data_IF_031205450465
#
_entry.id   IF_031205450465
#
_cell.length_a   1.000
_cell.length_b   1.000
_cell.length_c   1.000
_cell.angle_alpha   90.00
_cell.angle_beta   90.00
_cell.angle_gamma   90.00
#
_symmetry.space_group_name_H-M   'P 1'
#
loop_
_entity.id
_entity.type
_entity.pdbx_description
1 polymer ?
#
# COMPACT_ATOMS: atom_id res chain seq x y z
N UNK A 1 -12.48 -55.48 -47.40
CA UNK A 1 -12.43 -53.65 -47.78
C UNK A 1 -13.45 -53.12 -47.57
N UNK A 2 -13.57 -52.75 -46.23
CA UNK A 2 -15.33 -52.03 -45.70
C UNK A 2 -14.23 -51.12 -45.20
N UNK A 3 -15.12 -49.97 -45.89
CA UNK A 3 -14.80 -48.07 -45.47
C UNK A 3 -15.75 -48.15 -44.50
N UNK A 4 -14.88 -47.31 -43.40
CA UNK A 4 -15.31 -46.34 -42.56
C UNK A 4 -16.20 -44.88 -42.91
N UNK A 5 -17.31 -44.64 -42.50
CA UNK A 5 -17.33 -43.18 -42.91
C UNK A 5 -16.82 -42.08 -41.80
N UNK A 6 -16.29 -41.09 -42.02
CA UNK A 6 -16.24 -40.05 -41.41
C UNK A 6 -17.19 -39.07 -40.95
N UNK A 7 -17.46 -39.29 -39.73
CA UNK A 7 -18.49 -38.35 -38.44
C UNK A 7 -17.40 -37.72 -37.63
N UNK A 8 -16.69 -36.80 -38.28
CA UNK A 8 -15.90 -35.58 -37.44
C UNK A 8 -16.70 -34.19 -37.92
N UNK A 9 -17.37 -33.49 -36.61
CA UNK A 9 -17.58 -32.03 -37.30
C UNK A 9 -19.36 -31.59 -36.53
N UNK A 10 -19.63 -31.68 -35.85
CA UNK A 10 -20.37 -31.46 -35.01
C UNK A 10 -20.68 -31.13 -33.18
N UNK A 11 -19.43 -30.69 -32.68
CA UNK A 11 -19.63 -30.51 -31.60
C UNK A 11 -18.80 -29.20 -30.98
N UNK A 12 -18.87 -28.38 -31.28
CA UNK A 12 -18.24 -27.14 -30.98
C UNK A 12 -18.85 -25.36 -31.08
N UNK A 13 -20.29 -25.45 -30.79
CA UNK A 13 -20.91 -24.25 -30.93
C UNK A 13 -22.16 -24.36 -29.61
N UNK A 14 -21.64 -24.66 -28.73
CA UNK A 14 -23.24 -23.95 -27.29
C UNK A 14 -22.17 -23.88 -26.25
N UNK A 15 -21.22 -23.28 -25.94
CA UNK A 15 -21.17 -22.70 -24.73
C UNK A 15 -20.50 -20.98 -24.73
N UNK A 16 -20.95 -20.48 -26.11
CA UNK A 16 -20.89 -18.97 -25.59
C UNK A 16 -22.28 -18.06 -25.39
N UNK A 17 -23.01 -18.65 -24.73
CA UNK A 17 -23.75 -18.33 -23.80
C UNK A 17 -23.71 -18.17 -22.33
N UNK A 18 -23.11 -16.43 -22.88
CA UNK A 18 -22.17 -15.74 -21.70
C UNK A 18 -23.24 -15.52 -20.62
N UNK A 19 -22.98 -16.08 -19.19
CA UNK A 19 -23.52 -14.80 -18.19
C UNK A 19 -23.13 -13.60 -18.10
N UNK A 20 -23.54 -13.12 -19.12
CA UNK A 20 -24.12 -11.23 -18.97
C UNK A 20 -24.82 -11.36 -17.49
N UNK A 21 -24.01 -11.53 -16.16
CA UNK A 21 -24.51 -11.05 -14.95
C UNK A 21 -24.57 -9.85 -15.52
N UNK A 22 -26.02 -9.11 -15.20
CA UNK A 22 -26.51 -7.71 -15.30
C UNK A 22 -25.80 -7.46 -14.14
N UNK A 23 -24.24 -6.82 -13.72
CA UNK A 23 -24.25 -6.03 -12.96
C UNK A 23 -25.67 -5.06 -12.45
N UNK A 24 -26.11 -5.55 -11.44
CA UNK A 24 -27.24 -4.51 -11.09
C UNK A 24 -26.57 -3.01 -10.85
N UNK A 25 -26.97 -1.72 -11.21
CA UNK A 25 -26.11 -0.53 -11.36
C UNK A 25 -25.34 -0.49 -9.63
N UNK A 26 -24.81 -0.81 -9.45
CA UNK A 26 -24.20 -0.09 -7.88
C UNK A 26 -25.08 1.18 -6.97
N UNK A 27 -26.20 0.61 -6.40
CA UNK A 27 -27.16 1.82 -6.11
C UNK A 27 -26.23 2.68 -4.84
N UNK A 28 -25.93 4.01 -5.65
CA UNK A 28 -24.93 5.10 -4.79
C UNK A 28 -25.75 5.52 -4.08
N UNK A 29 -25.68 5.27 -2.97
CA UNK A 29 -26.93 5.45 -1.55
C UNK A 29 -26.36 7.05 -1.59
N UNK A 30 -27.30 7.93 -2.24
CA UNK A 30 -27.18 9.47 -1.21
C UNK A 30 -26.50 9.39 0.25
N UNK A 31 -24.86 10.04 0.05
CA UNK A 31 -24.57 10.28 1.58
C UNK A 31 -25.54 10.93 2.60
N UNK A 32 -25.71 10.15 3.55
CA UNK A 32 -26.50 10.58 4.83
C UNK A 32 -25.68 11.53 5.26
N UNK A 33 -26.57 12.60 6.84
CA UNK A 33 -26.00 13.20 7.50
C UNK A 33 -25.98 12.33 8.72
N UNK A 34 -25.20 12.39 10.05
CA UNK A 34 -25.08 11.91 10.83
C UNK A 34 -26.96 11.82 11.35
N UNK A 35 -27.24 10.93 12.65
CA UNK A 35 -28.47 11.15 12.96
C UNK A 35 -28.23 11.78 14.86
N UNK A 36 -29.08 11.72 15.25
CA UNK A 36 -28.86 13.19 16.27
C UNK A 36 -27.98 11.96 17.76
N UNK A 37 -28.75 10.76 17.60
CA UNK A 37 -27.85 9.41 17.97
C UNK A 37 -26.78 9.71 17.82
N UNK A 38 -26.24 9.63 16.90
CA UNK A 38 -24.38 9.06 15.74
C UNK A 38 -24.03 11.18 16.78
N UNK A 39 -24.33 12.23 16.36
CA UNK A 39 -24.00 13.43 16.60
C UNK A 39 -23.80 13.42 18.09
N UNK A 40 -24.82 13.16 19.78
CA UNK A 40 -24.66 12.48 20.16
C UNK A 40 -23.85 11.66 21.13
N UNK A 41 -23.57 10.58 20.57
CA UNK A 41 -22.15 9.89 20.93
C UNK A 41 -21.20 10.59 20.24
N UNK A 42 -20.87 10.77 19.54
CA UNK A 42 -19.56 11.48 18.90
C UNK A 42 -19.40 12.64 19.72
N UNK A 43 -20.31 13.66 20.44
CA UNK A 43 -19.74 14.95 21.24
C UNK A 43 -19.24 13.81 22.47
N UNK A 44 -20.05 13.22 22.86
CA UNK A 44 -19.87 12.91 24.94
C UNK A 44 -17.91 11.81 24.45
N UNK A 45 -17.85 11.23 23.23
CA UNK A 45 -16.70 10.82 23.53
C UNK A 45 -15.86 11.67 22.97
N UNK A 46 -16.08 13.25 22.15
CA UNK A 46 -14.93 14.30 21.99
C UNK A 46 -14.34 14.81 23.28
N UNK A 47 -15.50 14.91 24.20
CA UNK A 47 -15.67 15.39 25.43
C UNK A 47 -14.51 14.44 26.31
N UNK A 48 -14.40 13.46 26.02
CA UNK A 48 -12.74 12.26 26.45
C UNK A 48 -11.92 12.11 25.90
N UNK A 49 -11.57 12.81 24.87
CA UNK A 49 -10.26 12.28 23.63
C UNK A 49 -9.14 13.48 23.99
N UNK A 50 -7.82 13.16 24.14
CA UNK A 50 -6.70 14.15 24.04
C UNK A 50 -6.54 15.20 23.09
N UNK A 51 -7.91 15.88 22.59
CA UNK A 51 -7.95 16.30 21.16
C UNK A 51 -6.53 17.64 21.15
N UNK A 52 -6.07 18.07 22.04
CA UNK A 52 -5.21 19.13 22.27
C UNK A 52 -3.80 18.86 21.98
N UNK A 53 -3.71 17.20 22.36
CA UNK A 53 -2.28 16.66 22.13
C UNK A 53 -2.10 16.67 20.94
N UNK A 54 -0.74 17.37 20.47
CA UNK A 54 0.07 17.76 19.41
C UNK A 54 1.08 16.38 18.70
N UNK A 55 1.50 16.08 19.73
CA UNK A 55 2.86 15.09 19.66
C UNK A 55 2.52 14.12 18.52
N UNK A 56 1.23 13.65 18.01
CA UNK A 56 1.34 13.01 16.98
C UNK A 56 1.47 13.81 15.74
N UNK A 57 1.17 15.05 15.26
CA UNK A 57 1.16 15.89 14.54
C UNK A 57 2.67 16.24 14.40
N UNK A 58 3.34 16.27 15.24
CA UNK A 58 5.12 16.66 15.58
C UNK A 58 5.78 15.83 14.93
N UNK A 59 5.24 14.45 15.30
CA UNK A 59 6.09 13.25 14.91
C UNK A 59 5.69 12.93 13.27
N UNK A 60 4.57 13.31 13.10
CA UNK A 60 4.15 13.04 11.84
C UNK A 60 4.91 14.00 10.89
N UNK A 61 5.21 15.18 11.01
CA UNK A 61 6.01 16.42 10.76
C UNK A 61 7.51 15.96 10.55
N UNK A 62 7.84 15.47 11.71
CA UNK A 62 9.46 15.11 11.69
C UNK A 62 10.30 14.72 11.13
N UNK A 63 11.23 15.31 10.73
CA UNK A 63 12.36 14.75 9.55
C UNK A 63 11.84 15.20 8.23
N UNK A 64 11.00 16.16 7.66
CA UNK A 64 10.11 16.42 6.64
C UNK A 64 11.32 16.83 5.69
N UNK A 65 10.81 16.51 4.09
CA UNK A 65 12.23 16.95 3.20
C UNK A 65 11.36 17.44 2.12
N UNK A 66 10.39 16.77 1.65
CA UNK A 66 9.67 17.13 0.85
C UNK A 66 8.32 16.31 0.25
N UNK A 67 7.64 16.93 0.20
CA UNK A 67 6.23 16.10 -0.54
C UNK A 67 6.09 15.81 -1.85
N UNK A 68 5.49 14.86 -1.88
CA UNK A 68 5.22 13.90 -3.32
C UNK A 68 4.28 15.22 -3.86
N UNK A 69 5.05 15.78 -5.14
CA UNK A 69 4.81 16.81 -5.82
C UNK A 69 3.01 16.88 -6.07
N UNK A 70 2.79 16.76 -7.34
CA UNK A 70 1.33 16.93 -7.69
C UNK A 70 0.40 15.92 -6.56
N UNK A 71 0.48 15.23 -5.69
CA UNK A 71 0.30 14.23 -5.23
C UNK A 71 -0.69 13.00 -5.90
N UNK A 72 0.15 12.71 -7.08
CA UNK A 72 -0.69 11.87 -8.54
C UNK A 72 0.61 11.40 -8.78
N UNK A 73 0.33 9.75 -8.62
CA UNK A 73 1.29 9.14 -9.43
C UNK A 73 0.36 8.19 -10.23
N UNK A 74 0.51 8.66 -11.93
CA UNK A 74 -0.31 8.00 -13.06
C UNK A 74 0.27 6.58 -13.25
N UNK A 75 -0.56 5.64 -14.01
CA UNK A 75 -0.65 4.40 -14.29
C UNK A 75 -0.75 4.78 -15.77
N UNK A 76 -0.72 3.18 -16.29
CA UNK A 76 -0.54 2.99 -17.73
C UNK A 76 -2.28 3.22 -18.52
N UNK A 77 -2.83 3.27 -17.27
CA UNK A 77 -4.05 3.72 -17.87
C UNK A 77 -5.09 5.47 -17.27
N UNK A 78 -6.43 5.91 -17.57
CA UNK A 78 -6.77 6.72 -17.21
C UNK A 78 -6.95 7.03 -15.75
N UNK A 79 -6.88 5.91 -14.68
CA UNK A 79 -7.02 6.61 -13.58
C UNK A 79 -5.42 6.86 -13.05
N UNK A 80 -5.34 7.50 -12.27
CA UNK A 80 -3.70 7.14 -11.65
C UNK A 80 -3.93 5.95 -10.98
N UNK A 81 -2.60 5.74 -10.25
CA UNK A 81 -2.35 4.83 -9.43
C UNK A 81 -2.34 5.11 -7.92
N UNK A 82 -2.04 6.20 -7.38
CA UNK A 82 -2.36 6.78 -6.76
C UNK A 82 -2.42 8.05 -6.85
N UNK A 83 -2.96 8.67 -5.51
CA UNK A 83 -3.73 10.48 -5.49
C UNK A 83 -3.89 10.63 -4.11
N UNK A 84 -3.40 11.39 -3.51
CA UNK A 84 -3.88 12.27 -2.26
C UNK A 84 -5.02 13.66 -2.76
N UNK A 85 -5.17 13.39 -3.86
CA UNK A 85 -6.39 15.07 -4.49
C UNK A 85 -7.77 14.23 -3.71
N UNK A 86 -8.74 14.99 -3.40
CA UNK A 86 -10.18 14.47 -2.86
C UNK A 86 -10.21 14.42 -1.46
N UNK A 87 -8.69 14.88 -0.76
CA UNK A 87 -8.93 14.39 0.85
C UNK A 87 -8.46 15.93 1.29
N UNK A 88 -9.02 16.90 0.28
CA UNK A 88 -8.83 18.70 0.85
C UNK A 88 -9.33 18.91 2.10
N UNK A 89 -10.58 17.86 2.15
CA UNK A 89 -11.84 18.30 3.62
C UNK A 89 -10.93 17.75 4.67
N UNK A 90 -9.33 17.41 4.67
CA UNK A 90 -9.04 17.14 5.82
C UNK A 90 -8.46 18.33 6.23
N UNK A 91 -8.25 19.18 5.34
CA UNK A 91 -7.64 20.69 5.84
C UNK A 91 -8.63 21.17 7.32
N UNK A 92 -9.93 20.69 7.58
CA UNK A 92 -10.22 21.08 8.38
C UNK A 92 -10.16 20.93 9.82
N UNK A 93 -10.04 21.31 10.97
CA UNK A 93 -9.49 21.24 12.44
C UNK A 93 -10.99 20.44 13.25
N UNK A 94 -12.08 20.74 12.86
CA UNK A 94 -13.62 19.99 13.77
C UNK A 94 -13.75 18.87 12.91
N UNK A 95 -13.75 17.84 13.91
CA UNK A 95 -14.08 16.63 12.69
C UNK A 95 -15.78 17.26 12.88
N UNK A 96 -16.41 16.51 11.59
CA UNK A 96 -17.93 16.21 11.52
C UNK A 96 -18.89 15.71 11.80
N UNK A 97 -19.83 15.82 12.54
CA UNK A 97 -20.51 14.50 12.73
C UNK A 97 -21.08 13.12 12.30
N UNK A 98 -20.94 13.49 11.19
CA UNK A 98 -20.34 12.15 10.58
C UNK A 98 -18.96 11.11 10.88
N UNK A 99 -18.29 11.26 10.96
CA UNK A 99 -17.04 10.93 11.38
C UNK A 99 -16.69 10.47 13.25
N UNK A 100 -16.11 9.61 13.53
CA UNK A 100 -15.65 9.62 14.74
C UNK A 100 -14.37 10.35 14.98
N UNK A 101 -14.28 11.35 15.93
CA UNK A 101 -13.58 12.24 16.30
C UNK A 101 -11.73 11.83 16.20
N UNK A 102 -11.57 10.25 16.72
CA UNK A 102 -10.42 9.98 16.70
C UNK A 102 -9.98 9.51 15.33
N UNK A 103 -11.04 9.01 14.35
CA UNK A 103 -10.43 8.85 12.94
C UNK A 103 -10.14 10.07 12.28
N UNK A 104 -10.97 11.03 12.29
CA UNK A 104 -10.35 12.47 12.13
C UNK A 104 -9.06 12.97 12.27
N UNK A 105 -8.69 12.64 13.53
CA UNK A 105 -7.61 13.46 14.28
C UNK A 105 -6.54 12.63 13.51
N UNK A 106 -6.59 11.39 13.29
CA UNK A 106 -5.90 10.43 12.55
C UNK A 106 -5.32 10.68 11.29
N UNK A 107 -6.80 10.73 10.63
CA UNK A 107 -6.99 10.66 9.23
C UNK A 107 -5.92 11.72 8.48
N UNK A 108 -5.66 13.28 9.52
CA UNK A 108 -5.15 14.58 9.16
C UNK A 108 -3.65 14.38 9.57
N UNK A 109 -3.01 14.08 10.90
CA UNK A 109 -2.04 13.06 10.79
C UNK A 109 -1.36 12.17 9.67
N UNK A 110 -2.29 11.35 8.92
CA UNK A 110 -2.02 10.97 7.62
C UNK A 110 -2.06 11.25 6.31
N UNK A 111 -2.12 12.85 6.53
CA UNK A 111 -1.88 13.78 5.49
C UNK A 111 -0.58 14.31 5.08
N UNK A 112 0.53 13.84 6.06
CA UNK A 112 1.63 14.01 6.24
C UNK A 112 2.20 12.76 4.79
N UNK A 113 2.97 13.53 4.10
CA UNK A 113 3.53 12.53 2.64
C UNK A 113 4.83 13.04 2.04
N UNK A 114 5.36 12.42 1.48
CA UNK A 114 6.70 12.71 0.72
C UNK A 114 8.36 11.77 1.49
N UNK A 115 8.92 12.69 1.29
CA UNK A 115 10.59 11.96 1.93
C UNK A 115 10.49 12.50 3.12
N UNK A 116 10.92 11.75 4.57
CA UNK A 116 11.26 12.11 5.26
C UNK A 116 12.52 11.51 6.37
N UNK A 117 13.17 12.20 7.07
CA UNK A 117 14.73 11.99 6.87
C UNK A 117 14.51 11.34 8.57
N UNK A 118 14.51 9.73 9.05
CA UNK A 118 14.08 9.31 10.38
C UNK A 118 15.73 9.85 11.36
N UNK A 119 16.99 9.03 10.30
CA UNK A 119 18.56 9.31 11.23
C UNK A 119 18.99 9.76 9.96
N UNK A 120 20.51 10.07 10.59
CA UNK A 120 21.32 10.33 9.26
C UNK A 120 21.61 9.36 8.05
N UNK A 121 21.13 7.89 8.17
CA UNK A 121 21.42 7.20 7.39
C UNK A 121 19.98 6.50 6.59
N UNK A 122 18.88 6.73 7.55
CA UNK A 122 17.49 6.40 7.36
C UNK A 122 16.59 7.05 7.12
N UNK A 123 15.96 6.80 6.25
CA UNK A 123 14.39 7.92 5.27
C UNK A 123 13.37 6.73 5.56
N UNK A 124 12.43 7.75 5.19
CA UNK A 124 10.96 6.60 4.96
C UNK A 124 10.48 8.31 3.59
N UNK A 125 9.77 7.09 2.99
CA UNK A 125 9.14 7.63 1.79
C UNK A 125 7.44 7.17 2.51
N UNK A 126 6.99 8.20 3.08
CA UNK A 126 5.33 7.97 3.86
C UNK A 126 4.24 8.75 2.67
N UNK A 127 2.90 8.15 3.14
CA UNK A 127 1.67 8.31 1.81
C UNK A 127 2.01 8.24 0.77
N UNK A 128 2.57 7.65 0.17
CA UNK A 128 3.08 7.07 -1.40
C UNK A 128 2.08 5.89 -1.33
N UNK A 129 1.44 5.26 -0.12
CA UNK A 129 0.45 3.83 -0.30
C UNK A 129 -0.36 3.71 1.15
N UNK A 130 -0.79 2.56 1.62
CA UNK A 130 -1.29 2.05 2.94
C UNK A 130 0.12 1.99 3.73
N UNK A 131 1.06 1.92 3.29
CA UNK A 131 2.61 1.21 4.08
C UNK A 131 3.46 2.10 3.74
N UNK A 132 4.06 2.18 4.15
CA UNK A 132 5.50 3.23 4.71
C UNK A 132 7.16 2.55 3.88
N UNK A 133 7.35 2.83 2.87
CA UNK A 133 9.18 2.33 2.00
C UNK A 133 10.24 2.76 3.59
N UNK A 134 11.25 2.34 3.66
CA UNK A 134 11.88 2.74 4.01
C UNK A 134 13.37 2.43 3.96
N UNK A 135 14.26 3.54 3.76
CA UNK A 135 15.58 3.65 2.71
C UNK A 135 16.59 3.92 3.81
N UNK A 136 17.43 2.69 3.89
CA UNK A 136 18.72 3.08 5.01
C UNK A 136 19.83 2.68 3.91
N UNK A 137 21.07 3.94 3.70
CA UNK A 137 22.28 3.81 3.36
C UNK A 137 22.91 2.85 3.68
N UNK A 138 23.69 2.05 3.46
CA UNK A 138 24.75 1.03 3.30
C UNK A 138 25.80 2.02 3.43
N UNK A 139 27.41 1.26 3.01
CA UNK A 139 28.67 1.66 2.45
C UNK A 139 28.55 1.94 1.30
N UNK A 140 28.22 0.86 0.22
CA UNK A 140 28.17 1.44 -1.02
C UNK A 140 26.90 1.33 -1.87
N UNK A 141 25.65 0.71 -1.23
CA UNK A 141 24.47 0.81 -1.84
C UNK A 141 23.51 1.56 -1.07
N UNK A 142 22.10 0.66 -1.14
CA UNK A 142 20.79 1.17 -0.37
C UNK A 142 20.49 -0.34 0.03
N UNK A 143 19.87 -0.78 1.64
CA UNK A 143 18.87 -1.25 1.93
C UNK A 143 17.56 -0.71 2.26
N UNK A 144 16.60 -1.44 1.54
CA UNK A 144 15.51 -1.01 1.12
C UNK A 144 14.13 -2.11 2.02
N UNK A 145 13.37 -1.48 3.19
CA UNK A 145 12.33 -2.15 3.75
C UNK A 145 10.63 -1.94 3.43
N UNK A 146 10.27 -2.95 2.69
CA UNK A 146 9.00 -3.04 2.89
C UNK A 146 8.54 -1.89 1.32
N UNK A 147 8.94 -2.45 0.30
CA UNK A 147 8.88 -1.43 -1.31
C UNK A 147 7.64 -1.28 -1.39
N UNK A 148 6.17 -0.84 -0.82
CA UNK A 148 5.04 -0.18 -1.22
C UNK A 148 4.14 -1.60 -1.55
N UNK A 149 2.93 -1.25 -2.39
CA UNK A 149 2.17 -2.30 -3.29
C UNK A 149 2.10 -2.45 -4.21
N UNK A 150 2.71 -1.36 -5.08
CA UNK A 150 3.08 -0.84 -6.25
C UNK A 150 3.69 -0.45 -6.99
N UNK A 151 4.48 -1.13 -8.19
CA UNK A 151 5.72 -0.99 -8.82
C UNK A 151 5.89 0.61 -9.07
N UNK A 152 4.77 1.25 -9.73
CA UNK A 152 4.51 2.68 -9.85
C UNK A 152 5.18 3.44 -8.52
N UNK A 153 4.44 3.42 -7.73
CA UNK A 153 4.62 4.22 -6.43
C UNK A 153 6.03 3.76 -5.89
N UNK A 154 6.58 2.81 -5.81
CA UNK A 154 7.80 2.59 -5.37
C UNK A 154 8.55 2.95 -6.16
N UNK A 155 8.69 3.20 -7.84
CA UNK A 155 9.67 4.48 -8.79
C UNK A 155 9.68 5.61 -7.95
N UNK A 156 8.35 6.07 -7.97
CA UNK A 156 7.63 7.55 -7.96
C UNK A 156 8.73 7.68 -6.38
N UNK A 157 8.67 6.83 -5.41
CA UNK A 157 8.87 7.04 -3.77
C UNK A 157 10.50 6.87 -3.94
N UNK A 158 11.17 5.78 -4.97
CA UNK A 158 12.72 6.33 -5.09
C UNK A 158 13.46 7.48 -5.51
N UNK A 159 12.50 8.06 -6.80
CA UNK A 159 12.89 9.06 -7.59
C UNK A 159 12.89 10.29 -6.91
N UNK A 160 11.75 10.26 -5.84
CA UNK A 160 12.22 11.45 -4.67
C UNK A 160 13.38 11.41 -3.84
N UNK A 161 12.97 10.23 -3.53
CA UNK A 161 14.51 9.61 -2.77
C UNK A 161 15.54 10.38 -3.20
N UNK A 162 16.62 10.23 -4.39
CA UNK A 162 17.21 10.21 -5.51
C UNK A 162 17.34 11.63 -6.19
N UNK A 163 16.34 12.49 -5.67
CA UNK A 163 16.21 13.55 -6.02
C UNK A 163 17.24 14.53 -4.65
N UNK A 164 17.10 13.45 -3.63
CA UNK A 164 17.49 14.35 -2.42
C UNK A 164 19.33 13.77 -2.25
N UNK A 165 18.99 12.44 -2.21
CA UNK A 165 20.33 11.66 -2.24
C UNK A 165 20.78 10.94 -3.41
N UNK A 166 22.19 11.04 -2.80
CA UNK A 166 22.95 10.16 -4.12
C UNK A 166 22.61 8.89 -4.52
N UNK A 167 22.67 8.79 -5.96
CA UNK A 167 21.99 7.83 -6.32
C UNK A 167 22.72 6.66 -6.69
N UNK A 168 22.83 5.33 -5.46
CA UNK A 168 23.25 4.33 -5.35
C UNK A 168 22.45 2.94 -5.83
N UNK A 169 23.49 1.69 -5.58
CA UNK A 169 23.03 0.29 -6.61
C UNK A 169 21.87 0.17 -4.81
N UNK A 170 21.08 -0.95 -5.03
CA UNK A 170 20.40 -1.63 -3.94
C UNK A 170 21.03 -2.61 -3.38
N UNK A 171 21.51 -2.84 -2.58
CA UNK A 171 21.86 -4.00 -1.95
C UNK A 171 20.86 -4.90 -1.57
N UNK A 172 20.04 -4.57 -0.92
CA UNK A 172 19.18 -5.57 -0.55
C UNK A 172 17.79 -5.08 -0.11
N UNK A 173 16.99 -5.69 -0.74
CA UNK A 173 15.58 -5.56 -0.23
C UNK A 173 15.06 -6.04 0.93
N UNK A 174 14.07 -5.89 1.98
CA UNK A 174 13.97 -6.49 3.11
C UNK A 174 12.34 -6.54 3.12
N UNK A 175 11.34 -7.64 3.08
CA UNK A 175 10.02 -7.96 3.50
C UNK A 175 9.53 -7.83 5.10
N UNK A 176 9.49 -7.32 5.66
CA UNK A 176 8.91 -7.54 6.75
C UNK A 176 7.79 -8.49 7.29
N UNK A 177 7.11 -8.83 6.38
CA UNK A 177 5.53 -9.66 6.16
C UNK A 177 5.06 -9.94 5.28
N UNK A 178 4.16 -10.86 5.08
CA UNK A 178 3.69 -11.29 3.62
C UNK A 178 2.64 -10.60 3.53
N UNK A 179 1.59 -9.54 3.67
CA UNK A 179 1.11 -8.45 3.25
C UNK A 179 1.35 -7.79 1.79
N UNK A 180 0.67 -7.87 0.58
CA UNK A 180 1.20 -7.16 -0.31
C UNK A 180 1.65 -5.85 -0.64
N UNK A 181 0.98 -5.10 0.83
CA UNK A 181 1.85 -3.63 0.72
C UNK A 181 2.87 -3.40 1.37
N UNK A 182 4.00 -4.71 1.39
CA UNK A 182 5.44 -4.28 2.27
C UNK A 182 5.84 -5.23 0.74
N UNK A 183 5.43 -5.75 -0.35
CA UNK A 183 6.79 -6.33 -1.19
C UNK A 183 5.85 -6.06 -2.47
N UNK A 184 4.72 -5.89 -2.73
CA UNK A 184 4.28 -6.27 -4.08
C UNK A 184 5.03 -4.67 -5.40
N UNK A 185 5.55 -3.32 -4.62
CA UNK A 185 6.41 -2.83 -5.72
C UNK A 185 7.77 -3.27 -5.62
N UNK A 186 8.45 -4.11 -5.28
CA UNK A 186 9.81 -4.44 -5.52
C UNK A 186 10.13 -4.70 -6.72
N UNK A 187 9.64 -4.65 -7.70
CA UNK A 187 10.31 -4.59 -9.32
C UNK A 187 10.48 -2.68 -9.83
N UNK A 188 9.88 -2.54 -8.43
CA UNK A 188 9.80 -0.66 -8.53
C UNK A 188 11.39 -0.04 -8.30
N UNK A 189 11.90 -1.17 -7.59
CA UNK A 189 13.22 -0.64 -6.58
C UNK A 189 14.30 -1.59 -7.33
N UNK A 190 14.17 -2.87 -7.76
CA UNK A 190 15.58 -3.76 -7.92
C UNK A 190 14.71 -4.90 -9.35
N UNK A 191 16.03 -5.07 -10.19
CA UNK A 191 15.25 -6.16 -11.10
C UNK A 191 15.46 -7.56 -11.32
N UNK A 192 14.58 -8.29 -11.62
CA UNK A 192 14.42 -9.52 -10.91
C UNK A 192 15.66 -10.01 -11.36
N UNK A 193 16.35 -9.60 -12.38
CA UNK A 193 17.96 -9.92 -13.10
C UNK A 193 19.00 -9.64 -12.50
N UNK A 194 19.08 -8.52 -11.37
CA UNK A 194 19.86 -8.05 -10.50
C UNK A 194 19.86 -9.13 -9.42
N UNK A 195 18.57 -9.67 -8.76
CA UNK A 195 18.55 -10.69 -7.95
C UNK A 195 19.13 -11.97 -8.32
N UNK A 196 18.51 -12.49 -9.11
CA UNK A 196 18.81 -13.85 -9.83
C UNK A 196 21.03 -13.80 -10.19
N UNK A 197 21.06 -12.59 -10.30
CA UNK A 197 22.88 -12.35 -10.52
C UNK A 197 23.48 -12.26 -9.48
N UNK A 198 23.00 -12.81 -8.07
CA UNK A 198 23.15 -12.17 -6.98
C UNK A 198 23.83 -11.08 -6.51
N UNK A 199 23.36 -10.00 -7.25
CA UNK A 199 24.28 -8.10 -6.88
C UNK A 199 23.10 -7.59 -5.76
N UNK A 200 21.54 -8.51 -5.43
CA UNK A 200 20.49 -7.99 -4.56
C UNK A 200 20.01 -9.11 -3.26
N UNK A 201 19.97 -8.83 -2.77
CA UNK A 201 19.70 -9.60 -1.67
C UNK A 201 18.08 -9.26 -1.47
N UNK A 202 17.28 -10.42 -1.65
CA UNK A 202 15.94 -10.11 -0.97
C UNK A 202 15.76 -11.07 0.09
N UNK A 203 15.29 -10.54 1.29
CA UNK A 203 15.26 -11.34 2.85
C UNK A 203 13.96 -10.75 2.81
N UNK A 204 13.48 -12.37 3.75
CA UNK A 204 11.96 -12.17 4.32
C UNK A 204 11.81 -13.33 5.45
N UNK A 205 10.71 -13.36 6.09
CA UNK A 205 10.63 -14.35 7.44
C UNK A 205 10.33 -15.58 6.73
N UNK A 206 11.04 -16.88 7.59
CA UNK A 206 10.93 -18.46 6.98
C UNK A 206 9.56 -18.36 6.71
N UNK A 207 8.75 -19.20 5.78
CA UNK A 207 7.23 -19.75 5.25
C UNK A 207 6.42 -17.90 4.46
N UNK A 208 7.39 -17.01 4.52
CA UNK A 208 7.08 -16.28 3.65
C UNK A 208 6.22 -15.99 2.32
N UNK A 209 6.54 -17.13 1.62
CA UNK A 209 5.98 -17.66 0.20
C UNK A 209 4.32 -18.52 0.20
N UNK A 210 4.50 -19.06 1.29
CA UNK A 210 3.66 -20.16 1.45
C UNK A 210 2.41 -19.21 1.81
N UNK A 211 2.89 -18.18 3.10
CA UNK A 211 1.43 -17.23 3.30
C UNK A 211 1.27 -15.99 2.12
N UNK A 212 2.17 -15.57 1.51
CA UNK A 212 2.37 -14.20 0.46
C UNK A 212 1.30 -15.13 -0.63
N UNK A 213 1.55 -16.20 -1.08
CA UNK A 213 0.66 -16.96 -2.19
C UNK A 213 -0.59 -17.46 -1.23
N UNK A 214 -0.69 -17.84 -0.45
CA UNK A 214 -2.09 -18.39 0.59
C UNK A 214 -3.05 -17.01 0.68
N UNK A 215 -2.83 -15.55 1.45
CA UNK A 215 -3.47 -15.11 1.48
C UNK A 215 -3.46 -14.22 0.04
N UNK A 216 -2.55 -14.06 -0.99
CA UNK A 216 -3.32 -12.75 -1.72
C UNK A 216 -3.13 -13.54 -3.23
N UNK A 217 -3.76 -15.08 -3.63
CA UNK A 217 -3.86 -15.73 -4.78
C UNK A 217 -4.82 -16.83 -4.11
N UNK A 218 -4.35 -17.61 -2.82
CA UNK A 218 -5.47 -18.43 -2.72
C UNK A 218 -7.22 -17.92 -1.80
N UNK A 219 -6.86 -17.05 -1.15
CA UNK A 219 -7.66 -16.55 -0.39
C UNK A 219 -8.01 -14.82 -0.82
N UNK A 220 -7.11 -14.61 -1.95
CA UNK A 220 -7.01 -13.31 -2.82
C UNK A 220 -8.54 -12.48 -2.66
N UNK A 221 -9.69 -13.48 -3.32
CA UNK A 221 -10.75 -12.97 -3.23
C UNK A 221 -12.05 -12.57 -2.45
N UNK A 222 -11.20 -13.41 -0.98
CA UNK A 222 -12.21 -13.30 0.08
C UNK A 222 -11.62 -11.81 0.73
N UNK A 223 -10.13 -11.86 0.65
CA UNK A 223 -9.41 -10.56 0.99
C UNK A 223 -9.75 -9.43 0.32
N UNK A 224 -9.86 -9.33 -0.99
CA UNK A 224 -10.27 -8.08 -1.82
C UNK A 224 -11.87 -7.92 -1.12
N UNK A 225 -12.72 -9.22 -0.53
CA UNK A 225 -14.28 -8.35 -0.37
C UNK A 225 -13.75 -7.83 1.29
N UNK A 226 -12.88 -8.79 1.61
CA UNK A 226 -12.99 -7.86 3.10
C UNK A 226 -12.24 -6.31 3.12
N UNK A 227 -11.44 -6.05 2.32
CA UNK A 227 -10.48 -4.99 1.90
C UNK A 227 -11.71 -3.63 1.59
N UNK A 228 -13.10 -4.00 0.87
CA UNK A 228 -13.87 -3.20 0.92
C UNK A 228 -14.73 -2.80 1.97
N UNK A 229 -14.84 -3.65 2.95
CA UNK A 229 -15.56 -3.19 4.13
C UNK A 229 -14.53 -2.43 5.26
N UNK A 230 -13.18 -2.89 5.44
CA UNK A 230 -11.92 -2.48 6.07
C UNK A 230 -12.14 -1.01 6.15
N UNK A 231 -11.54 -0.68 4.34
CA UNK A 231 -10.85 0.31 4.08
C UNK A 231 -11.79 1.35 3.10
N UNK A 232 -13.20 0.87 2.65
CA UNK A 232 -14.33 1.57 2.37
C UNK A 232 -13.87 2.27 0.46
N UNK A 233 -12.85 1.29 -0.46
CA UNK A 233 -12.03 2.32 -1.35
C UNK A 233 -13.57 2.81 -2.61
N UNK A 234 -14.78 2.19 -2.21
CA UNK A 234 -15.64 2.21 -3.34
C UNK A 234 -16.69 3.37 -2.50
N UNK A 235 -16.61 3.67 -1.23
CA UNK A 235 -17.37 4.83 -1.17
C UNK A 235 -16.33 6.54 -1.47
N UNK A 236 -17.25 7.58 -2.03
CA UNK A 236 -16.51 8.82 -2.38
C UNK A 236 -16.04 9.48 -1.58
N UNK A 237 -14.66 9.73 -1.97
CA UNK A 237 -13.87 10.71 -0.51
C UNK A 237 -14.70 12.32 -0.25
N UNK A 238 -14.73 11.95 1.41
CA UNK A 238 -15.44 13.23 1.82
C UNK A 238 -15.94 12.58 3.48
N UNK A 239 -16.42 13.64 3.85
CA UNK A 239 -17.00 13.66 5.71
C UNK A 239 -18.08 12.57 5.61
N UNK A 240 -18.45 12.18 4.60
CA UNK A 240 -19.95 11.33 4.44
C UNK A 240 -19.02 10.11 4.24
N UNK A 241 -18.22 9.81 3.51
CA UNK A 241 -17.99 8.36 2.69
C UNK A 241 -16.59 7.96 3.34
N UNK A 242 -15.86 7.72 2.44
CA UNK A 242 -13.88 7.69 3.07
C UNK A 242 -13.19 8.46 3.34
N UNK A 243 -13.17 8.62 4.50
CA UNK A 243 -12.27 9.67 5.17
C UNK A 243 -10.26 9.24 5.02
N UNK A 244 -10.43 7.91 5.65
CA UNK A 244 -9.22 6.98 5.85
C UNK A 244 -9.34 5.97 6.00
N UNK A 245 -8.31 4.73 5.59
CA UNK A 245 -8.34 3.34 6.13
C UNK A 245 -7.98 2.97 7.74
N UNK A 246 -7.21 4.09 8.80
CA UNK A 246 -6.93 3.63 9.68
C UNK A 246 -5.92 3.87 10.01
N UNK A 247 -4.57 3.32 8.92
CA UNK A 247 -3.42 3.28 8.94
C UNK A 247 -2.59 3.85 8.04
N UNK A 248 -3.74 4.19 6.51
CA UNK A 248 -3.00 5.58 5.84
C UNK A 248 -4.14 5.83 4.40
N UNK A 249 -4.33 6.44 3.29
CA UNK A 249 -5.38 6.51 3.08
C UNK A 249 -6.33 5.37 2.51
N UNK A 250 -5.12 4.78 1.59
CA UNK A 250 -6.21 3.62 0.54
C UNK A 250 -4.85 2.60 0.04
N UNK A 251 -4.82 1.81 -0.46
CA UNK A 251 -3.90 0.87 -1.10
C UNK A 251 -3.96 1.74 -2.60
N UNK A 252 -2.75 1.71 -3.39
CA UNK A 252 -2.41 2.36 -4.74
C UNK A 252 -3.05 1.11 -5.73
N UNK A 253 -3.44 1.25 -6.59
CA UNK A 253 -3.59 0.37 -8.04
C UNK A 253 -3.11 0.40 -9.00
N UNK A 254 -2.09 -0.11 -9.06
CA UNK A 254 -0.63 -0.22 -9.83
C UNK A 254 -0.83 -1.93 -10.18
N UNK A 255 0.66 -1.91 -10.22
CA UNK A 255 0.75 -3.06 -11.66
C UNK A 255 2.18 -4.20 -9.63
N UNK A 256 1.48 -5.19 -9.11
CA UNK A 256 1.76 -5.85 -8.37
C UNK A 256 2.42 -6.68 -8.41
N UNK A 257 4.04 -6.83 -8.04
CA UNK A 257 5.05 -7.61 -8.28
C UNK A 257 5.84 -8.59 -7.11
N UNK A 258 6.05 -9.53 -7.42
CA UNK A 258 7.10 -10.19 -6.57
C UNK A 258 8.02 -10.86 -6.92
N UNK A 259 9.00 -10.96 -6.29
CA UNK A 259 10.61 -11.87 -6.17
C UNK A 259 10.89 -12.85 -5.20
N UNK A 260 11.10 -13.83 -5.13
CA UNK A 260 11.24 -14.36 -3.84
C UNK A 260 12.53 -14.20 -3.34
N UNK A 261 11.68 -14.69 -2.27
CA UNK A 261 13.46 -14.49 -1.16
C UNK A 261 14.61 -15.22 -1.21
N UNK A 262 16.00 -14.61 -1.18
CA UNK A 262 16.99 -15.57 -1.84
C UNK A 262 17.61 -15.43 -0.64
N UNK A 263 16.94 -15.08 0.60
CA UNK A 263 17.78 -15.29 2.39
C UNK A 263 16.24 -15.70 3.50
N UNK A 264 16.13 -16.69 3.71
CA UNK A 264 15.41 -16.56 4.92
C UNK A 264 15.40 -16.49 6.06
N UNK A 265 14.87 -15.80 7.26
CA UNK A 265 15.46 -15.21 8.67
C UNK A 265 13.94 -16.76 9.30
N UNK A 266 14.95 -17.63 9.70
CA UNK A 266 14.42 -18.40 10.62
C UNK A 266 14.59 -18.93 12.20
N UNK A 267 14.87 -18.04 12.63
CA UNK A 267 15.42 -17.96 13.85
C UNK A 267 14.62 -16.91 14.94
N UNK A 268 14.07 -16.95 16.02
CA UNK A 268 13.72 -15.91 17.03
C UNK A 268 14.71 -14.47 17.23
N UNK A 269 15.89 -14.58 16.70
CA UNK A 269 16.52 -13.67 16.61
C UNK A 269 17.62 -13.88 15.91
N UNK A 270 18.06 -13.52 14.76
CA UNK A 270 19.33 -13.16 14.24
C UNK A 270 19.89 -11.60 13.57
N UNK A 271 21.23 -11.56 13.71
CA UNK A 271 21.85 -10.59 13.46
C UNK A 271 22.75 -10.82 12.07
N UNK A 272 22.70 -10.06 10.78
CA UNK A 272 23.32 -9.75 9.93
C UNK A 272 23.69 -8.71 9.40
N UNK A 273 25.28 -8.86 8.86
CA UNK A 273 25.57 -7.67 8.13
C UNK A 273 25.32 -7.12 6.80
N UNK A 274 24.96 -6.17 6.21
CA UNK A 274 24.10 -5.91 5.42
C UNK A 274 24.79 -4.95 4.81
N UNK A 275 25.81 -4.99 3.65
CA UNK A 275 26.80 -3.37 3.45
C UNK A 275 26.88 -2.79 4.30
N UNK A 276 27.64 -3.04 5.24
CA UNK A 276 28.26 -2.31 6.47
C UNK A 276 27.18 -2.02 7.81
N UNK A 277 25.96 -2.18 7.35
CA UNK A 277 24.77 -2.17 8.67
C UNK A 277 24.65 -3.40 9.32
N UNK A 278 24.78 -3.43 10.52
CA UNK A 278 24.12 -4.69 11.20
C UNK A 278 22.71 -4.38 11.55
N UNK A 279 21.97 -5.51 11.17
CA UNK A 279 20.42 -5.84 10.70
C UNK A 279 20.12 -6.61 11.85
N UNK A 280 19.09 -6.91 13.17
CA UNK A 280 18.80 -7.62 14.03
C UNK A 280 17.54 -7.46 13.53
N UNK A 281 16.85 -8.79 13.30
CA UNK A 281 15.55 -9.54 13.07
C UNK A 281 15.05 -10.42 13.71
#
# INVERSE_FOLDING_TARGET
>A
MTTLPRAAGALLLACAAGLALAQAPAQTSTPKDATEATRAAQRALLATLPMADKQSFDDAARGFVEALGDRVIPGSGPRPVWTLKGYEFLGKEEAPDTVHPGLWRHARANMANGLFKVTDRVYQLRGFDISNMTVIEGERGLIVVDPLISTEVAQAAMALYFKHRPVKPVSAVIYSHSHADHWGGVRGVVSGDDVAAGKVKVIAPAGFMEEAVGENIIAGGAMSRRALYQFGPLLPRGEKGQVDSGLGKTVSAGSISLIPPTMLIDKPVETHRIDGVDIVF
#
